data_IF_505776490308
#
_entry.id   IF_505776490308
#
_cell.length_a   1.000
_cell.length_b   1.000
_cell.length_c   1.000
_cell.angle_alpha   90.00
_cell.angle_beta   90.00
_cell.angle_gamma   90.00
#
_symmetry.space_group_name_H-M   'P 1'
#
loop_
_entity.id
_entity.type
_entity.pdbx_description
1 polymer ?
#
# COMPACT_ATOMS: atom_id res chain seq x y z
N UNK A 1 3.86 11.40 45.52
CA UNK A 1 3.34 11.89 44.81
C UNK A 1 3.86 12.50 43.91
N UNK A 2 4.06 11.44 42.70
CA UNK A 2 5.51 12.03 41.60
C UNK A 2 4.72 12.62 40.69
N UNK A 3 4.33 13.57 39.94
CA UNK A 3 3.90 14.06 38.72
C UNK A 3 5.03 13.57 37.70
N UNK A 4 5.35 12.72 36.98
CA UNK A 4 6.27 12.16 35.87
C UNK A 4 5.24 12.77 34.47
N UNK A 5 4.94 14.07 34.24
CA UNK A 5 5.49 14.19 32.76
C UNK A 5 5.18 13.92 31.73
N UNK A 6 4.19 14.64 31.35
CA UNK A 6 3.44 14.80 29.84
C UNK A 6 5.11 15.07 29.23
N UNK A 7 5.15 14.24 28.34
CA UNK A 7 5.84 14.60 27.11
C UNK A 7 5.30 13.72 26.23
N UNK A 8 4.56 15.16 25.25
CA UNK A 8 3.90 14.67 24.06
C UNK A 8 5.23 14.71 23.11
N UNK A 9 5.76 13.26 22.93
CA UNK A 9 6.30 12.69 21.84
C UNK A 9 5.62 13.07 20.35
N UNK A 10 6.20 14.13 19.52
CA UNK A 10 6.00 14.55 18.42
C UNK A 10 6.01 12.92 17.87
N UNK A 11 4.46 12.82 17.16
CA UNK A 11 3.84 11.13 16.52
C UNK A 11 4.96 10.57 15.68
N UNK A 12 5.85 10.10 16.09
CA UNK A 12 6.50 9.68 15.16
C UNK A 12 6.21 8.67 14.25
N UNK A 13 6.10 8.82 12.90
CA UNK A 13 5.26 7.93 12.57
C UNK A 13 5.90 6.42 12.10
N UNK A 14 5.54 5.33 12.27
CA UNK A 14 6.17 4.00 12.69
C UNK A 14 5.84 3.73 11.23
N UNK A 15 6.33 2.75 10.88
CA UNK A 15 6.82 1.91 9.65
C UNK A 15 5.28 1.35 8.61
N UNK A 16 4.47 1.56 9.32
CA UNK A 16 3.00 0.79 8.83
C UNK A 16 2.60 2.75 8.93
N UNK A 17 2.34 3.25 9.60
CA UNK A 17 1.88 4.81 9.16
C UNK A 17 2.55 5.14 7.57
N UNK A 18 4.02 4.86 7.48
CA UNK A 18 4.31 4.91 6.23
C UNK A 18 4.01 4.44 5.04
N UNK A 19 4.01 3.03 5.21
CA UNK A 19 3.10 2.15 4.22
C UNK A 19 1.61 3.04 3.75
N UNK A 20 1.35 3.47 4.84
CA UNK A 20 0.05 3.70 4.19
C UNK A 20 -0.20 5.38 3.99
N UNK A 21 0.59 5.82 4.09
CA UNK A 21 0.63 7.32 3.89
C UNK A 21 1.29 7.66 2.23
N UNK A 22 2.26 6.68 2.03
CA UNK A 22 2.85 6.42 0.89
C UNK A 22 1.82 6.11 -0.52
N UNK A 23 0.57 5.47 -0.30
CA UNK A 23 -0.18 5.12 -1.06
C UNK A 23 -0.71 5.95 -2.12
N UNK A 24 -1.25 7.02 -1.46
CA UNK A 24 -1.98 7.91 -2.60
C UNK A 24 -0.73 8.74 -3.56
N UNK A 25 0.39 8.66 -2.98
CA UNK A 25 2.07 8.89 -3.76
C UNK A 25 1.80 7.99 -5.15
N UNK A 26 1.86 6.93 -4.85
CA UNK A 26 1.99 5.51 -5.90
C UNK A 26 0.71 5.92 -6.32
N UNK A 27 -0.20 5.83 -6.09
CA UNK A 27 -1.66 6.22 -7.17
C UNK A 27 -1.75 7.26 -8.06
N UNK A 28 -0.89 8.27 -7.48
CA UNK A 28 -0.43 10.07 -8.79
C UNK A 28 0.76 9.23 -9.51
N UNK A 29 1.62 8.15 -9.07
CA UNK A 29 2.40 7.88 -9.73
C UNK A 29 2.13 6.66 -10.94
N UNK A 30 1.76 6.23 -10.77
CA UNK A 30 0.48 4.88 -11.33
C UNK A 30 -0.43 5.50 -12.17
N UNK A 31 -0.98 6.73 -12.30
CA UNK A 31 -1.72 7.87 -12.96
C UNK A 31 -0.82 8.46 -13.73
N UNK A 32 -0.01 8.93 -13.31
CA UNK A 32 1.32 9.52 -14.21
C UNK A 32 1.95 8.54 -15.37
N UNK A 33 2.25 7.45 -14.95
CA UNK A 33 2.82 6.30 -16.07
C UNK A 33 1.69 5.89 -17.11
N UNK A 34 0.39 5.51 -16.44
CA UNK A 34 -0.87 5.31 -17.32
C UNK A 34 -0.88 6.69 -18.47
N UNK A 35 -0.66 7.89 -17.88
CA UNK A 35 -0.75 9.08 -19.36
C UNK A 35 0.26 9.14 -20.05
N UNK A 36 1.34 8.73 -19.15
CA UNK A 36 2.68 9.00 -20.15
C UNK A 36 2.41 7.64 -21.25
N UNK A 37 2.18 6.20 -20.88
CA UNK A 37 1.69 5.32 -21.97
C UNK A 37 0.88 5.31 -22.88
N UNK A 38 -0.41 6.33 -22.61
CA UNK A 38 -1.56 6.20 -23.45
C UNK A 38 -0.86 7.45 -24.66
N UNK A 39 0.30 8.33 -23.42
CA UNK A 39 0.33 9.42 -24.97
C UNK A 39 1.49 8.40 -25.89
N UNK A 40 2.47 7.62 -26.12
CA UNK A 40 3.13 6.80 -26.36
C UNK A 40 2.72 5.65 -27.14
N UNK A 41 1.05 4.85 -26.96
CA UNK A 41 0.69 3.69 -27.31
C UNK A 41 -0.18 3.78 -28.63
N UNK A 42 -0.56 3.52 -29.60
CA UNK A 42 -2.06 3.64 -30.45
C UNK A 42 -2.89 2.80 -29.97
N UNK A 43 -2.87 1.57 -28.99
CA UNK A 43 -4.04 0.48 -28.77
C UNK A 43 -4.03 0.45 -26.91
N UNK A 44 -4.58 1.04 -26.42
CA UNK A 44 -5.50 1.41 -25.25
C UNK A 44 -6.26 -0.11 -24.61
N UNK A 45 -6.69 -0.36 -25.97
CA UNK A 45 -7.44 -2.14 -26.02
C UNK A 45 -6.94 -3.38 -25.80
N UNK A 46 -5.62 -3.24 -25.82
CA UNK A 46 -4.91 -4.54 -25.76
C UNK A 46 -3.87 -4.91 -24.43
N UNK A 47 -3.80 -3.78 -23.70
CA UNK A 47 -3.20 -4.35 -22.24
C UNK A 47 -3.68 -3.35 -21.09
N UNK A 48 -3.74 -3.70 -19.93
CA UNK A 48 -4.59 -3.20 -18.82
C UNK A 48 -3.58 -2.34 -18.34
N UNK A 49 -3.85 -0.88 -18.99
CA UNK A 49 -3.16 0.20 -18.41
C UNK A 49 -3.09 0.79 -17.23
N UNK A 50 -3.69 -0.09 -15.89
CA UNK A 50 -3.29 0.61 -14.72
C UNK A 50 -4.64 -0.13 -14.06
N UNK A 51 -4.35 0.04 -12.77
CA UNK A 51 -5.83 -0.48 -11.92
C UNK A 51 -7.30 0.02 -12.15
N UNK A 52 -8.00 -0.41 -12.87
CA UNK A 52 -9.35 -0.27 -13.51
C UNK A 52 -9.36 0.75 -14.73
N UNK A 53 -7.99 0.87 -15.21
CA UNK A 53 -8.04 1.58 -16.08
C UNK A 53 -8.86 0.88 -17.42
N UNK A 54 -8.81 -0.27 -17.57
CA UNK A 54 -9.25 -0.87 -18.85
C UNK A 54 -11.13 -0.44 -18.63
N UNK A 55 -11.82 -0.41 -17.21
CA UNK A 55 -13.02 -0.67 -17.46
C UNK A 55 -13.42 1.28 -17.82
N UNK A 56 -12.91 2.46 -17.33
CA UNK A 56 -12.99 3.81 -17.61
C UNK A 56 -12.59 3.87 -18.94
N UNK A 57 -11.78 3.69 -19.75
CA UNK A 57 -11.24 3.34 -21.00
C UNK A 57 -12.29 2.70 -22.07
N UNK A 58 -12.86 1.91 -21.97
CA UNK A 58 -14.04 1.37 -22.20
C UNK A 58 -15.27 2.31 -22.39
N UNK A 59 -15.37 3.15 -21.35
CA UNK A 59 -16.68 3.57 -21.20
C UNK A 59 -16.15 5.28 -22.01
N UNK A 60 -15.11 5.68 -21.90
CA UNK A 60 -14.69 7.01 -22.92
C UNK A 60 -14.20 7.95 -21.61
N UNK A 61 -14.48 7.31 -20.58
CA UNK A 61 -14.29 8.61 -19.15
C UNK A 61 -13.18 8.32 -18.41
N UNK A 62 -11.45 8.24 -19.18
CA UNK A 62 -10.61 7.91 -18.31
C UNK A 62 -10.16 9.09 -17.55
N UNK A 63 -11.01 10.07 -18.38
CA UNK A 63 -10.47 11.89 -16.99
C UNK A 63 -11.19 11.99 -15.80
N UNK A 64 -12.51 11.40 -15.48
CA UNK A 64 -12.70 10.86 -14.68
C UNK A 64 -12.36 10.23 -13.94
N UNK A 65 -11.75 8.88 -14.08
CA UNK A 65 -11.46 7.56 -13.63
C UNK A 65 -10.13 8.33 -12.71
N UNK A 66 -9.36 9.54 -13.21
CA UNK A 66 -7.80 9.69 -12.62
C UNK A 66 -7.89 10.22 -11.15
N UNK A 67 -9.21 11.57 -11.13
CA UNK A 67 -9.50 12.47 -9.50
C UNK A 67 -10.18 11.33 -8.75
N UNK A 68 -11.09 10.05 -9.16
CA UNK A 68 -11.86 9.12 -8.43
C UNK A 68 -11.05 8.60 -7.75
N UNK A 69 -10.01 7.91 -8.53
CA UNK A 69 -9.05 6.76 -8.27
C UNK A 69 -8.19 7.32 -7.08
N UNK A 70 -7.62 8.90 -7.25
CA UNK A 70 -6.86 9.23 -5.96
C UNK A 70 -7.50 9.80 -5.30
N UNK A 71 -8.33 9.62 -5.19
CA UNK A 71 -9.56 10.60 -3.98
C UNK A 71 -10.28 9.13 -3.36
N UNK A 72 -10.15 7.77 -3.97
CA UNK A 72 -10.31 6.45 -3.10
C UNK A 72 -9.17 6.16 -2.83
N UNK A 73 -8.03 6.39 -3.18
CA UNK A 73 -6.63 5.84 -2.52
C UNK A 73 -6.79 6.78 -1.24
N UNK A 74 -6.44 8.31 -1.77
CA UNK A 74 -6.92 8.84 -0.07
C UNK A 74 -7.68 7.97 0.80
N UNK A 75 -9.04 8.27 0.54
CA UNK A 75 -9.79 8.00 1.40
C UNK A 75 -10.16 6.66 1.89
N UNK A 76 -9.02 5.36 1.30
CA UNK A 76 -8.82 4.38 1.75
C UNK A 76 -7.43 4.40 2.84
N UNK A 77 -6.72 4.90 2.23
CA UNK A 77 -5.41 5.35 3.27
C UNK A 77 -5.63 6.03 4.71
N UNK A 78 -6.92 7.44 4.30
CA UNK A 78 -6.83 7.99 5.70
C UNK A 78 -8.16 6.87 6.91
N UNK A 79 -8.97 6.15 6.18
CA UNK A 79 -9.24 5.06 6.59
C UNK A 79 -8.64 3.79 7.29
N UNK A 80 -7.05 3.40 6.88
CA UNK A 80 -6.66 2.87 7.45
C UNK A 80 -6.16 3.05 8.79
N UNK A 81 -5.49 4.60 8.12
CA UNK A 81 -4.85 5.29 9.39
C UNK A 81 -5.77 5.52 10.52
N UNK A 82 -6.84 5.99 10.56
CA UNK A 82 -7.94 5.91 11.20
C UNK A 82 -8.04 4.33 12.34
N UNK A 83 -8.41 3.73 11.11
CA UNK A 83 -8.96 2.10 11.95
C UNK A 83 -7.10 1.45 13.09
N UNK A 84 -6.13 1.89 12.70
CA UNK A 84 -4.95 1.76 13.38
C UNK A 84 -4.90 2.88 14.82
N UNK A 85 -5.60 3.72 14.30
CA UNK A 85 -4.64 4.84 15.79
C UNK A 85 -6.45 4.30 16.77
N UNK A 86 -7.27 3.70 16.23
CA UNK A 86 -8.19 3.65 17.43
C UNK A 86 -7.79 1.93 17.87
N UNK A 87 -6.75 0.63 17.49
CA UNK A 87 -6.83 0.04 17.60
C UNK A 87 -5.60 -0.55 19.08
N UNK A 88 -5.94 -1.06 20.29
CA UNK A 88 -5.44 -1.22 21.82
C UNK A 88 -4.53 -2.28 21.25
N UNK A 89 -3.22 -2.59 21.01
CA UNK A 89 -2.30 -2.86 21.01
C UNK A 89 -2.29 -4.78 22.09
N UNK A 90 -2.53 -4.02 23.37
CA UNK A 90 -3.19 -5.25 24.42
C UNK A 90 -4.70 -6.03 23.92
N UNK A 91 -5.39 -5.87 23.31
CA UNK A 91 -6.51 -6.56 22.67
C UNK A 91 -6.30 -7.35 22.00
N UNK A 92 -6.61 -8.76 22.23
CA UNK A 92 -6.11 -9.52 21.28
C UNK A 92 -6.80 -9.34 19.71
N UNK A 93 -8.29 -9.31 19.83
CA UNK A 93 -9.17 -9.00 18.68
C UNK A 93 -8.39 -7.82 17.81
N UNK A 94 -8.03 -6.76 18.52
CA UNK A 94 -7.58 -5.95 17.76
C UNK A 94 -6.15 -6.10 16.99
N UNK A 95 -5.57 -6.93 17.67
CA UNK A 95 -4.29 -8.09 16.93
C UNK A 95 -4.80 -8.23 15.56
N UNK A 96 -5.75 -9.21 15.57
CA UNK A 96 -6.28 -9.60 14.68
C UNK A 96 -6.74 -8.61 13.39
N UNK A 97 -7.41 -7.62 13.57
CA UNK A 97 -7.77 -6.63 13.03
C UNK A 97 -6.54 -5.58 12.36
N UNK A 98 -5.30 -5.92 13.68
CA UNK A 98 -4.24 -4.61 13.30
C UNK A 98 -3.66 -5.42 11.80
N UNK A 99 -3.21 -6.96 11.78
CA UNK A 99 -2.81 -7.82 10.67
C UNK A 99 -3.59 -7.39 9.66
N UNK A 100 -4.72 -7.57 9.29
CA UNK A 100 -5.97 -7.73 8.55
C UNK A 100 -5.50 -6.46 7.29
N UNK A 101 -5.29 -5.37 8.45
CA UNK A 101 -5.10 -3.75 8.05
C UNK A 101 -3.59 -3.68 7.32
N UNK A 102 -2.30 -4.48 8.16
CA UNK A 102 -1.29 -4.65 7.27
C UNK A 102 -1.40 -4.97 5.93
N UNK A 103 -1.93 -6.10 6.39
CA UNK A 103 -2.09 -7.29 4.90
C UNK A 103 -2.86 -6.63 3.95
N UNK A 104 -4.02 -5.60 4.10
CA UNK A 104 -4.96 -4.47 3.18
C UNK A 104 -3.57 -3.46 2.60
N UNK A 105 -3.14 -3.12 3.81
CA UNK A 105 -2.18 -1.86 3.06
C UNK A 105 -0.99 -2.30 2.35
N UNK A 106 -0.72 -3.50 2.65
CA UNK A 106 0.89 -4.06 1.74
C UNK A 106 0.31 -4.80 0.38
N UNK A 107 -0.97 -4.96 0.72
CA UNK A 107 -1.31 -5.87 -0.93
C UNK A 107 -1.88 -4.77 -1.57
N UNK A 108 -2.63 -3.48 -1.39
CA UNK A 108 -2.88 -2.41 -1.60
C UNK A 108 -1.49 -1.80 -2.38
N UNK A 109 -0.81 -1.47 -1.70
CA UNK A 109 0.88 -1.34 -1.74
C UNK A 109 1.64 -1.77 -3.73
N UNK A 110 0.92 -2.88 -2.84
CA UNK A 110 2.11 -4.32 -4.02
C UNK A 110 1.59 -4.11 -5.34
N UNK A 111 -0.34 -3.96 -5.11
CA UNK A 111 -1.08 -3.75 -6.62
C UNK A 111 -0.61 -2.62 -7.40
N UNK A 112 -0.81 -1.54 -7.14
CA UNK A 112 -0.61 -0.03 -7.56
C UNK A 112 0.99 -0.24 -7.73
N UNK A 113 2.16 -1.04 -6.63
CA UNK A 113 3.46 -0.37 -7.42
C UNK A 113 3.79 -1.42 -8.94
N UNK A 114 3.08 -2.87 -8.76
CA UNK A 114 3.33 -3.61 -9.74
C UNK A 114 2.57 -2.63 -11.18
N UNK A 115 1.15 -1.98 -10.75
CA UNK A 115 0.82 -1.52 -12.26
C UNK A 115 1.59 -0.40 -12.87
N UNK A 116 1.90 0.54 -11.60
CA UNK A 116 3.26 1.41 -12.07
C UNK A 116 4.91 1.00 -12.79
N UNK A 117 4.90 0.10 -12.27
CA UNK A 117 6.53 -0.56 -12.83
C UNK A 117 5.99 -1.12 -14.15
N UNK A 118 5.08 -1.60 -14.51
CA UNK A 118 4.69 -2.11 -15.30
C UNK A 118 4.27 -1.38 -16.24
N UNK A 119 3.87 -0.06 -16.12
CA UNK A 119 3.57 0.68 -17.01
C UNK A 119 4.63 1.80 -17.62
N UNK A 120 5.34 1.67 -16.31
CA UNK A 120 7.02 2.55 -16.54
C UNK A 120 7.88 1.58 -17.89
N UNK A 121 7.80 0.74 -17.35
CA UNK A 121 8.97 -0.42 -18.41
C UNK A 121 7.63 -0.84 -19.85
N UNK A 122 6.90 -0.61 -19.65
CA UNK A 122 5.93 -1.36 -21.01
C UNK A 122 6.63 -1.06 -22.28
N UNK A 123 7.40 0.31 -22.16
CA UNK A 123 7.75 0.40 -23.86
C UNK A 123 9.26 -0.22 -24.35
N UNK A 124 10.05 -0.74 -23.08
CA UNK A 124 11.00 -1.50 -23.58
C UNK A 124 11.02 -2.55 -23.33
N UNK A 125 9.55 -3.17 -22.53
CA UNK A 125 8.76 -4.87 -22.42
C UNK A 125 8.58 -5.43 -23.78
N UNK A 126 7.54 -4.18 -24.79
CA UNK A 126 7.14 -4.45 -25.95
C UNK A 126 8.45 -4.65 -27.14
N UNK A 127 9.64 -4.03 -27.02
CA UNK A 127 10.32 -3.65 -28.10
C UNK A 127 11.44 -5.02 -28.15
N UNK A 128 11.77 -5.46 -26.64
CA UNK A 128 12.26 -6.88 -26.01
C UNK A 128 11.59 -8.19 -26.05
N UNK A 129 10.28 -8.04 -26.46
CA UNK A 129 9.41 -9.27 -26.40
C UNK A 129 9.35 -10.36 -25.92
N UNK A 130 9.57 -9.59 -23.70
CA UNK A 130 9.99 -9.96 -22.78
C UNK A 130 8.58 -10.98 -21.89
N UNK A 131 8.49 -11.40 -21.43
CA UNK A 131 7.06 -12.17 -21.29
C UNK A 131 6.90 -11.21 -20.03
N UNK A 132 5.32 -10.49 -20.09
CA UNK A 132 5.06 -9.95 -18.95
C UNK A 132 4.61 -10.78 -17.77
N UNK A 133 4.05 -12.11 -17.58
CA UNK A 133 4.09 -12.42 -16.83
C UNK A 133 5.40 -12.88 -15.76
N UNK A 134 6.18 -13.53 -16.45
CA UNK A 134 7.32 -13.16 -15.56
C UNK A 134 7.79 -12.13 -14.93
N UNK A 135 7.81 -10.85 -15.75
CA UNK A 135 7.87 -9.67 -14.92
C UNK A 135 7.11 -9.20 -13.37
N UNK A 136 5.46 -9.71 -13.86
CA UNK A 136 4.71 -9.44 -12.49
C UNK A 136 5.27 -10.18 -12.13
N UNK A 137 5.41 -11.48 -11.91
CA UNK A 137 5.97 -12.58 -10.29
C UNK A 137 6.77 -11.67 -10.07
N UNK A 138 7.80 -10.94 -10.67
CA UNK A 138 9.60 -10.48 -9.79
C UNK A 138 8.87 -9.67 -9.61
N UNK A 139 7.59 -8.79 -9.79
CA UNK A 139 7.69 -7.31 -9.33
C UNK A 139 6.72 -7.79 -7.47
N UNK A 140 5.91 -8.73 -8.17
CA UNK A 140 4.79 -8.98 -7.02
C UNK A 140 6.05 -9.59 -5.49
N UNK A 141 6.80 -10.55 -6.18
CA UNK A 141 7.20 -11.28 -5.25
C UNK A 141 8.44 -10.07 -4.52
N UNK A 142 9.12 -9.45 -5.09
CA UNK A 142 9.87 -8.33 -4.60
C UNK A 142 9.71 -7.58 -3.57
N UNK A 143 8.27 -6.87 -4.11
CA UNK A 143 7.37 -6.21 -3.23
C UNK A 143 6.49 -6.86 -1.54
N UNK A 144 6.47 -7.71 -2.05
CA UNK A 144 5.64 -8.57 -1.01
C UNK A 144 6.51 -9.30 -0.15
N UNK A 145 7.99 -9.11 -0.74
CA UNK A 145 9.45 -9.21 0.44
C UNK A 145 9.72 -8.19 0.74
N UNK A 146 9.95 -7.44 0.35
CA UNK A 146 10.64 -5.84 1.21
C UNK A 146 9.50 -5.26 1.73
N UNK A 147 8.31 -5.20 1.54
CA UNK A 147 7.20 -5.09 2.51
C UNK A 147 7.09 -5.76 3.59
N UNK A 148 6.84 -6.75 3.38
CA UNK A 148 7.70 -7.80 4.96
C UNK A 148 8.22 -7.31 5.77
N UNK A 149 9.67 -6.98 5.40
CA UNK A 149 10.85 -6.90 5.87
C UNK A 149 10.66 -5.51 6.48
N UNK A 150 10.46 -4.48 5.79
CA UNK A 150 9.98 -3.19 6.34
C UNK A 150 9.05 -3.10 7.36
N UNK A 151 7.93 -3.81 7.53
CA UNK A 151 7.06 -3.53 8.36
C UNK A 151 7.19 -5.23 9.56
N UNK A 152 8.19 -5.97 9.62
CA UNK A 152 8.65 -6.65 10.54
C UNK A 152 8.71 -6.53 11.76
N UNK A 153 9.73 -5.56 12.05
CA UNK A 153 9.88 -4.99 13.54
C UNK A 153 8.44 -4.89 14.01
N UNK A 154 7.88 -3.38 13.40
CA UNK A 154 6.76 -3.08 14.24
C UNK A 154 5.51 -3.82 14.19
N UNK A 155 5.41 -4.97 12.93
CA UNK A 155 4.23 -5.73 13.49
C UNK A 155 4.47 -6.84 14.89
N UNK A 156 6.09 -7.55 15.15
CA UNK A 156 6.31 -8.05 15.87
C UNK A 156 5.95 -7.14 17.27
N UNK A 157 6.65 -6.34 17.14
CA UNK A 157 6.53 -4.86 18.48
C UNK A 157 5.13 -5.27 19.25
N UNK A 158 4.06 -4.97 18.20
CA UNK A 158 2.64 -4.64 17.87
C UNK A 158 2.15 -5.98 19.17
N UNK A 159 2.77 -6.99 18.54
CA UNK A 159 2.01 -8.35 18.71
C UNK A 159 2.67 -9.03 20.13
N UNK A 160 4.39 -8.30 20.46
CA UNK A 160 4.32 -8.72 21.99
C UNK A 160 4.13 -8.21 23.19
N UNK A 161 3.13 -7.23 23.40
CA UNK A 161 2.59 -6.48 23.86
C UNK A 161 1.83 -6.94 25.17
N UNK A 162 1.75 -8.32 24.68
CA UNK A 162 0.91 -9.42 25.54
C UNK A 162 1.91 -9.99 26.49
N UNK A 163 3.15 -9.85 26.04
CA UNK A 163 4.19 -11.18 26.72
C UNK A 163 4.37 -10.25 28.48
N UNK A 164 4.77 -9.66 28.20
CA UNK A 164 5.38 -8.88 29.24
C UNK A 164 4.40 -8.61 30.72
N UNK A 165 2.71 -8.59 30.07
CA UNK A 165 2.17 -8.33 31.58
C UNK A 165 1.72 -10.01 31.64
N UNK A 166 1.98 -10.19 31.29
CA UNK A 166 1.41 -12.13 31.42
C UNK A 166 2.79 -12.45 32.41
N UNK A 167 4.04 -12.39 32.31
CA UNK A 167 4.90 -12.32 33.05
C UNK A 167 5.09 -11.97 34.63
N UNK A 168 5.06 -10.39 34.37
CA UNK A 168 4.72 -9.63 36.24
C UNK A 168 3.55 -10.49 37.02
N UNK A 169 2.69 -10.56 36.45
CA UNK A 169 1.09 -11.09 37.27
C UNK A 169 1.50 -12.48 37.40
N UNK A 170 2.55 -13.33 37.30
CA UNK A 170 3.00 -14.59 38.23
C UNK A 170 4.36 -14.90 38.90
N UNK A 171 4.81 -13.49 39.11
CA UNK A 171 5.99 -13.52 40.11
C UNK A 171 5.46 -12.66 41.15
#
# INVERSE_FOLDING_TARGET
>A
MHVYSTFKKGAQLDRVDMVIWILPVLAVLDVATTLYTMSKSESLAVREVGVFASFFTKLGLIYLYIPLYVLCIICIAFILWFIKKNLNPEHSGDKVIFLLLVGAACYIYTLITAAFIVNLFLPSIIERGINLFHIEILIYGTSIASLVFYVWSDVTAWIKTDREEQMEVNE
#
